data_IF_955955638769
#
_entry.id   IF_955955638769
#
_cell.length_a   1.000
_cell.length_b   1.000
_cell.length_c   1.000
_cell.angle_alpha   90.00
_cell.angle_beta   90.00
_cell.angle_gamma   90.00
#
_symmetry.space_group_name_H-M   'P 1'
#
loop_
_entity.id
_entity.type
_entity.pdbx_description
1 polymer ?
#
# COMPACT_ATOMS: atom_id res chain seq x y z
N UNK A 1 23.43 -12.00 11.46
CA UNK A 1 22.72 -10.57 11.47
C UNK A 1 21.58 -10.76 10.68
N UNK A 2 20.21 -10.74 10.69
CA UNK A 2 18.97 -10.89 9.95
C UNK A 2 18.67 -9.87 10.08
N UNK A 3 17.90 -9.43 8.85
CA UNK A 3 17.70 -8.14 8.26
C UNK A 3 15.68 -8.25 8.15
N UNK A 4 15.09 -7.43 8.44
CA UNK A 4 13.53 -7.63 8.72
C UNK A 4 12.90 -5.50 8.01
N UNK A 5 12.23 -5.78 6.88
CA UNK A 5 11.08 -4.86 6.31
C UNK A 5 10.24 -4.64 7.05
N UNK A 6 9.93 -3.35 7.51
CA UNK A 6 8.66 -2.83 7.99
C UNK A 6 7.91 -1.96 6.84
N UNK A 7 6.35 -1.43 7.27
CA UNK A 7 5.17 -0.60 6.68
C UNK A 7 5.65 -0.74 5.00
N UNK A 8 6.08 0.70 4.70
CA UNK A 8 6.53 0.24 3.34
C UNK A 8 7.47 0.20 2.22
N UNK A 9 8.48 -0.48 3.63
CA UNK A 9 9.47 -1.77 2.95
C UNK A 9 9.33 -3.16 2.43
N UNK A 10 7.98 -3.53 2.94
CA UNK A 10 7.11 -4.55 2.43
C UNK A 10 7.83 -5.40 1.04
N UNK A 11 7.48 -4.38 0.22
CA UNK A 11 7.26 -4.91 -1.41
C UNK A 11 9.07 -4.85 -1.87
N UNK A 12 10.23 -4.82 -0.99
CA UNK A 12 11.25 -4.63 -1.15
C UNK A 12 11.61 -6.56 -1.34
N UNK A 13 10.41 -7.51 -0.89
CA UNK A 13 10.32 -9.10 -0.96
C UNK A 13 10.01 -9.28 -2.45
N UNK A 14 9.51 -8.11 -3.19
CA UNK A 14 9.24 -8.91 -4.72
C UNK A 14 10.47 -8.30 -5.65
N UNK A 15 11.80 -8.08 -5.13
CA UNK A 15 12.70 -7.48 -6.13
C UNK A 15 13.69 -9.10 -5.97
N UNK A 16 13.93 -9.06 -7.51
CA UNK A 16 14.40 -10.86 -7.52
C UNK A 16 15.47 -10.17 -6.79
N UNK A 17 16.91 -9.25 -7.31
CA UNK A 17 18.21 -8.80 -6.69
C UNK A 17 18.55 -9.19 -5.28
N UNK A 18 17.22 -8.55 -4.70
CA UNK A 18 17.27 -8.76 -3.14
C UNK A 18 16.88 -10.31 -2.44
N UNK A 19 16.69 -11.39 -3.50
CA UNK A 19 16.05 -12.45 -3.20
C UNK A 19 17.28 -13.67 -2.67
N UNK A 20 18.74 -12.78 -3.06
CA UNK A 20 19.78 -13.59 -3.05
C UNK A 20 20.45 -13.46 -1.78
N UNK A 21 19.87 -12.71 -0.79
CA UNK A 21 20.52 -12.41 0.38
C UNK A 21 19.30 -12.85 1.36
N UNK A 22 19.81 -14.48 1.52
CA UNK A 22 19.40 -15.34 2.72
C UNK A 22 19.10 -14.28 3.63
N UNK A 23 19.56 -13.62 4.30
CA UNK A 23 19.18 -13.10 5.89
C UNK A 23 18.69 -11.78 5.67
N UNK A 24 18.06 -11.67 4.90
CA UNK A 24 16.80 -11.12 4.44
C UNK A 24 15.69 -11.82 4.78
N UNK A 25 14.98 -11.58 5.81
CA UNK A 25 13.96 -13.17 6.48
C UNK A 25 12.59 -12.64 6.06
N UNK A 26 11.99 -11.64 6.26
CA UNK A 26 11.10 -11.25 5.98
C UNK A 26 9.99 -9.68 6.44
N UNK A 27 8.67 -9.72 6.29
CA UNK A 27 8.27 -8.08 6.85
C UNK A 27 7.97 -8.09 8.25
N UNK A 28 8.27 -7.44 9.47
CA UNK A 28 7.81 -6.69 10.54
C UNK A 28 7.09 -6.33 10.76
N UNK A 29 5.47 -6.81 11.71
CA UNK A 29 4.45 -5.75 12.28
C UNK A 29 3.69 -5.43 11.06
N UNK A 30 3.61 -4.16 11.03
CA UNK A 30 1.93 -3.99 10.31
C UNK A 30 2.10 -2.03 9.69
N UNK A 31 1.33 -1.70 9.45
CA UNK A 31 1.42 -0.59 8.67
C UNK A 31 1.77 0.87 9.99
N UNK A 32 2.35 1.74 9.52
CA UNK A 32 3.11 2.62 10.13
C UNK A 32 2.62 3.19 11.68
N UNK A 33 0.98 3.57 12.40
CA UNK A 33 0.99 3.80 12.94
C UNK A 33 1.01 2.68 14.38
N UNK A 34 1.26 1.50 14.11
CA UNK A 34 1.53 0.45 14.75
C UNK A 34 3.07 0.39 15.76
N UNK A 35 3.78 1.10 14.69
CA UNK A 35 5.01 1.13 15.34
C UNK A 35 5.98 1.44 16.41
N UNK A 36 5.14 1.87 17.43
CA UNK A 36 5.33 1.92 18.70
C UNK A 36 5.31 0.52 19.51
N UNK A 37 4.45 0.16 19.07
CA UNK A 37 4.30 -0.97 19.86
C UNK A 37 5.37 -2.46 18.86
N UNK A 38 4.87 -2.28 17.67
CA UNK A 38 6.16 -3.12 16.78
C UNK A 38 7.22 -2.68 17.50
N UNK A 39 7.50 -1.63 17.08
CA UNK A 39 8.90 -1.28 17.40
C UNK A 39 9.54 -2.05 18.65
N UNK A 40 9.05 -1.44 19.46
CA UNK A 40 9.17 -1.87 21.11
C UNK A 40 9.05 -3.22 21.31
N UNK A 41 8.87 -4.23 20.85
CA UNK A 41 9.02 -5.59 20.81
C UNK A 41 10.16 -5.99 19.67
N UNK A 42 10.30 -5.35 18.79
CA UNK A 42 11.33 -5.70 17.76
C UNK A 42 12.70 -6.07 18.61
N UNK A 43 13.44 -6.58 18.67
CA UNK A 43 14.51 -6.78 19.61
C UNK A 43 15.77 -6.24 19.01
N UNK A 44 15.86 -5.48 18.14
CA UNK A 44 17.44 -5.09 17.46
C UNK A 44 17.17 -3.69 16.75
N UNK A 45 17.95 -3.05 16.29
CA UNK A 45 18.04 -1.86 15.96
C UNK A 45 17.05 -1.24 14.74
N UNK A 46 16.51 -0.29 14.60
CA UNK A 46 15.63 0.07 13.85
C UNK A 46 15.93 1.66 12.87
N UNK A 47 15.85 1.19 11.45
CA UNK A 47 16.15 2.16 10.57
C UNK A 47 15.65 3.27 10.04
N UNK A 48 14.79 4.04 10.33
CA UNK A 48 13.85 4.92 9.25
C UNK A 48 14.59 5.58 8.17
N UNK A 49 14.00 5.24 7.09
CA UNK A 49 14.65 5.62 5.69
C UNK A 49 13.50 6.67 5.18
N UNK A 50 12.52 6.61 5.84
CA UNK A 50 11.63 7.81 4.91
C UNK A 50 10.66 8.76 6.20
N UNK A 51 9.90 9.01 6.31
CA UNK A 51 8.28 9.00 7.07
C UNK A 51 7.57 7.91 6.51
N UNK A 52 6.97 7.24 7.94
CA UNK A 52 6.36 7.75 8.87
C UNK A 52 6.97 7.13 10.24
N UNK A 53 7.65 8.29 10.76
CA UNK A 53 8.26 8.42 12.26
C UNK A 53 7.43 8.84 13.26
N UNK A 54 6.96 7.59 14.24
CA UNK A 54 6.33 8.28 15.50
C UNK A 54 6.90 8.59 16.71
N UNK A 55 6.13 9.18 18.05
CA UNK A 55 7.05 9.39 19.23
C UNK A 55 8.10 7.82 19.49
N UNK A 56 9.18 7.47 19.27
CA UNK A 56 10.03 6.24 19.83
C UNK A 56 9.91 6.35 21.38
N UNK A 57 9.93 7.45 21.87
CA UNK A 57 10.07 7.81 23.33
C UNK A 57 8.85 6.83 24.14
N UNK A 58 7.66 6.59 23.19
CA UNK A 58 6.49 6.24 24.02
C UNK A 58 6.41 4.48 23.77
N UNK A 59 7.18 4.52 23.31
CA UNK A 59 7.55 2.63 23.21
C UNK A 59 9.03 2.39 23.75
N UNK A 60 9.63 3.25 24.25
CA UNK A 60 11.26 2.84 24.87
C UNK A 60 12.14 2.52 24.13
N UNK A 61 12.18 2.49 22.58
CA UNK A 61 13.34 2.24 21.63
C UNK A 61 14.05 3.33 21.57
N UNK A 62 13.94 4.90 22.02
CA UNK A 62 14.94 5.78 20.93
C UNK A 62 16.20 5.39 21.51
N UNK A 63 16.95 4.44 22.12
CA UNK A 63 18.22 4.39 22.22
C UNK A 63 18.61 3.40 20.91
N UNK A 64 17.52 2.76 20.15
CA UNK A 64 17.88 1.61 19.10
C UNK A 64 17.54 1.94 17.95
N UNK A 65 16.78 3.32 17.83
CA UNK A 65 16.21 3.73 16.72
C UNK A 65 16.80 4.52 15.69
N UNK A 66 17.19 4.50 14.48
CA UNK A 66 18.48 5.04 13.89
C UNK A 66 17.22 5.85 12.92
N UNK A 67 17.83 7.11 12.91
CA UNK A 67 17.30 7.71 11.54
C UNK A 67 18.40 7.93 10.22
N UNK A 68 17.58 8.17 9.13
CA UNK A 68 18.86 8.77 7.84
C UNK A 68 18.00 9.51 6.93
N UNK A 69 18.87 10.18 5.61
CA UNK A 69 18.84 10.73 4.97
C UNK A 69 17.88 11.89 5.24
N UNK A 70 16.58 12.48 5.29
CA UNK A 70 15.66 13.51 5.57
C UNK A 70 14.84 13.31 6.98
N UNK A 71 15.04 12.02 7.71
CA UNK A 71 14.19 11.72 8.24
C UNK A 71 15.36 12.40 9.78
N UNK A 72 14.75 12.32 10.89
CA UNK A 72 14.87 13.12 12.21
C UNK A 72 14.20 13.06 13.21
N UNK A 73 14.98 12.88 14.53
CA UNK A 73 14.04 13.17 15.60
C UNK A 73 15.11 13.08 16.80
N UNK A 74 14.66 14.53 17.66
CA UNK A 74 15.91 14.92 18.67
C UNK A 74 16.45 13.80 19.52
N UNK A 75 17.27 13.64 19.67
CA UNK A 75 18.07 12.59 20.81
C UNK A 75 18.37 11.01 19.93
N UNK A 76 17.64 11.00 18.91
CA UNK A 76 18.13 9.99 18.26
C UNK A 76 19.09 9.81 17.54
N UNK A 77 19.59 8.52 17.34
CA UNK A 77 20.91 8.39 16.28
C UNK A 77 20.64 8.74 14.75
N UNK A 78 21.37 9.16 14.05
CA UNK A 78 21.67 9.70 12.91
C UNK A 78 22.78 9.13 11.92
N UNK A 79 22.62 8.60 11.09
CA UNK A 79 23.03 7.60 9.85
C UNK A 79 23.69 8.32 8.85
N UNK A 80 24.59 9.24 9.14
CA UNK A 80 25.12 9.41 7.58
C UNK A 80 25.70 8.81 6.37
N UNK A 81 26.11 9.30 5.50
CA UNK A 81 25.61 8.05 4.70
C UNK A 81 25.42 6.88 4.35
N UNK A 82 26.44 5.99 3.83
CA UNK A 82 26.21 4.30 3.23
C UNK A 82 26.74 3.46 4.29
N UNK A 83 27.32 4.33 5.38
CA UNK A 83 28.46 3.06 6.22
C UNK A 83 27.25 2.98 7.46
N UNK A 84 26.96 1.47 7.55
CA UNK A 84 25.87 0.68 8.17
C UNK A 84 26.52 0.38 9.42
N UNK A 85 27.83 0.46 9.60
CA UNK A 85 28.52 -0.44 10.45
C UNK A 85 28.28 0.17 12.11
N UNK A 86 27.28 1.13 12.22
CA UNK A 86 27.55 1.51 13.96
C UNK A 86 25.92 0.64 14.05
N UNK A 87 24.79 0.48 12.66
CA UNK A 87 23.85 0.08 13.58
C UNK A 87 24.13 -1.25 13.11
N UNK A 88 25.06 -2.07 12.50
CA UNK A 88 25.35 -3.21 12.27
C UNK A 88 25.74 -3.76 13.96
N UNK A 89 26.62 -2.67 14.63
CA UNK A 89 27.30 -2.91 15.75
C UNK A 89 26.72 -3.32 17.04
N UNK A 90 25.75 -2.34 16.69
CA UNK A 90 24.37 -2.41 17.94
C UNK A 90 24.04 -3.62 17.63
N UNK A 91 23.48 -4.28 16.34
CA UNK A 91 22.45 -5.09 16.12
C UNK A 91 23.56 -6.05 16.80
N UNK A 92 24.92 -6.36 17.17
CA UNK A 92 25.82 -7.58 17.04
C UNK A 92 25.65 -7.49 18.97
N UNK A 93 25.12 -6.61 19.72
CA UNK A 93 24.67 -6.89 21.02
C UNK A 93 23.78 -7.01 21.87
N UNK A 94 22.79 -7.05 20.51
CA UNK A 94 21.00 -7.22 21.42
C UNK A 94 20.86 -8.41 21.22
N UNK A 95 19.94 -8.96 22.17
CA UNK A 95 19.64 -10.94 22.22
C UNK A 95 18.87 -10.98 20.86
N UNK A 96 18.64 -10.49 20.25
CA UNK A 96 17.66 -10.93 18.94
C UNK A 96 16.10 -11.52 19.62
N UNK A 97 15.59 -12.27 18.47
CA UNK A 97 14.48 -12.93 18.70
C UNK A 97 14.68 -14.08 19.56
N UNK A 98 13.65 -14.24 20.79
CA UNK A 98 14.24 -15.09 21.99
C UNK A 98 13.49 -16.57 21.15
N UNK A 99 12.25 -16.37 20.12
CA UNK A 99 12.08 -17.76 19.69
C UNK A 99 11.77 -17.04 18.16
N UNK A 100 11.22 -18.19 17.85
CA UNK A 100 10.31 -18.14 16.20
C UNK A 100 9.18 -18.01 16.36
N UNK A 101 8.85 -17.19 15.38
CA UNK A 101 7.46 -17.34 15.44
C UNK A 101 6.51 -18.21 14.18
N UNK A 102 5.39 -18.48 14.33
CA UNK A 102 4.51 -19.01 12.86
C UNK A 102 4.97 -17.69 11.83
N UNK A 103 5.55 -18.08 10.91
CA UNK A 103 5.33 -17.23 9.80
C UNK A 103 3.65 -17.10 9.04
N UNK A 104 3.64 -15.97 8.99
CA UNK A 104 2.46 -15.60 7.96
C UNK A 104 2.37 -14.76 6.90
N UNK A 105 2.25 -15.69 5.52
CA UNK A 105 2.59 -15.32 4.18
C UNK A 105 1.98 -14.43 3.26
N UNK A 106 2.34 -13.99 2.69
CA UNK A 106 1.93 -12.79 1.92
C UNK A 106 2.62 -12.20 0.80
N UNK A 107 1.55 -12.69 -0.43
CA UNK A 107 1.60 -12.62 -1.88
C UNK A 107 2.50 -11.62 -2.39
N UNK A 108 3.31 -10.72 -2.68
CA UNK A 108 4.02 -9.39 -3.12
C UNK A 108 4.89 -9.84 -4.56
N UNK A 109 5.08 -8.61 -5.12
CA UNK A 109 5.82 -8.81 -6.51
C UNK A 109 4.90 -8.74 -7.76
N UNK A 110 4.02 -7.88 -7.51
CA UNK A 110 3.12 -7.61 -8.33
C UNK A 110 3.58 -5.93 -9.20
N UNK A 111 4.80 -5.88 -9.36
CA UNK A 111 5.58 -4.46 -9.82
C UNK A 111 4.95 -4.45 -10.90
N UNK A 112 5.92 -3.82 -12.11
CA UNK A 112 5.24 -3.10 -13.34
C UNK A 112 5.21 -4.43 -14.26
N UNK A 113 6.35 -5.20 -14.11
CA UNK A 113 7.31 -6.52 -15.13
C UNK A 113 5.83 -7.14 -15.30
N UNK A 114 5.50 -7.79 -13.86
CA UNK A 114 4.65 -8.72 -13.68
C UNK A 114 2.74 -8.14 -14.15
N UNK A 115 2.88 -6.85 -13.83
CA UNK A 115 1.11 -6.58 -14.02
C UNK A 115 1.21 -6.34 -15.48
N UNK A 116 2.02 -6.15 -15.76
CA UNK A 116 1.89 -5.80 -17.53
C UNK A 116 2.12 -7.44 -18.36
N UNK A 117 2.60 -8.41 -18.22
CA UNK A 117 2.79 -9.75 -17.68
C UNK A 117 1.27 -10.51 -18.06
N UNK A 118 0.78 -9.67 -17.10
CA UNK A 118 -0.51 -10.65 -16.70
C UNK A 118 -1.63 -9.80 -17.35
N UNK A 119 -1.60 -9.14 -18.32
CA UNK A 119 -2.50 -8.26 -19.38
C UNK A 119 -3.02 -8.70 -20.00
N UNK A 120 -2.68 -9.71 -20.77
CA UNK A 120 -3.47 -10.54 -21.58
C UNK A 120 -4.42 -11.38 -20.71
N UNK A 121 -3.63 -12.08 -19.79
CA UNK A 121 -4.28 -13.24 -18.81
C UNK A 121 -5.58 -12.21 -18.33
N UNK A 122 -5.57 -11.49 -17.72
CA UNK A 122 -7.08 -10.31 -17.35
C UNK A 122 -7.52 -10.12 -18.30
N UNK A 123 -7.74 -9.34 -19.72
CA UNK A 123 -8.25 -9.44 -20.62
C UNK A 123 -9.18 -10.45 -21.06
N UNK A 124 -8.62 -11.85 -21.05
CA UNK A 124 -9.19 -13.26 -21.49
C UNK A 124 -9.76 -13.34 -20.65
N UNK A 125 -9.83 -13.19 -19.07
CA UNK A 125 -10.74 -13.53 -18.16
C UNK A 125 -11.93 -12.21 -18.03
N UNK A 126 -11.49 -11.60 -18.25
CA UNK A 126 -12.70 -10.34 -18.88
C UNK A 126 -13.55 -10.43 -19.79
N UNK A 127 -13.16 -11.03 -20.78
CA UNK A 127 -13.96 -11.55 -22.03
C UNK A 127 -14.48 -12.95 -21.75
N UNK A 128 -13.84 -13.75 -21.16
CA UNK A 128 -14.77 -15.00 -20.74
C UNK A 128 -15.97 -14.55 -19.67
N UNK A 129 -16.01 -13.46 -18.80
CA UNK A 129 -17.13 -12.94 -18.18
C UNK A 129 -16.33 -13.80 -16.80
N UNK A 130 -15.30 -13.83 -16.74
CA UNK A 130 -14.99 -14.86 -15.89
C UNK A 130 -14.13 -13.19 -14.78
N UNK A 131 -13.66 -12.66 -14.73
CA UNK A 131 -13.49 -11.63 -14.30
C UNK A 131 -14.36 -10.34 -14.44
N UNK A 132 -15.37 -9.86 -13.38
CA UNK A 132 -16.23 -8.45 -13.58
C UNK A 132 -15.27 -7.48 -13.38
N UNK A 133 -15.09 -7.49 -12.40
CA UNK A 133 -14.26 -5.30 -12.30
C UNK A 133 -13.13 -5.62 -10.99
N UNK A 134 -12.46 -4.42 -11.48
CA UNK A 134 -11.40 -4.48 -10.61
C UNK A 134 -11.08 -3.51 -9.58
N UNK A 135 -11.25 -3.63 -8.74
CA UNK A 135 -11.58 -2.45 -7.55
C UNK A 135 -9.85 -2.02 -7.14
N UNK A 136 -8.94 -1.27 -7.37
CA UNK A 136 -8.17 -0.07 -6.54
C UNK A 136 -8.35 0.45 -5.14
N UNK A 137 -7.83 -0.43 -4.25
CA UNK A 137 -8.42 -0.38 -2.59
C UNK A 137 -7.06 -0.28 -2.35
N UNK A 138 -6.36 1.21 -1.82
CA UNK A 138 -5.16 1.23 -1.19
C UNK A 138 -5.14 2.83 -1.04
N UNK A 139 -3.85 3.11 -0.42
CA UNK A 139 -3.36 4.36 -0.56
C UNK A 139 -2.51 4.26 1.08
N UNK A 140 -2.56 5.51 1.28
CA UNK A 140 -2.11 5.75 2.61
C UNK A 140 -3.20 5.18 4.05
N UNK A 141 -2.20 4.24 5.16
CA UNK A 141 -3.23 4.15 6.54
C UNK A 141 -2.99 5.29 7.37
N UNK A 142 -3.75 4.88 8.40
CA UNK A 142 -3.30 5.90 9.94
C UNK A 142 -4.37 5.43 11.06
N UNK A 143 -4.46 5.83 11.95
CA UNK A 143 -4.64 5.53 13.34
C UNK A 143 -6.33 5.63 13.53
N UNK A 144 -7.17 6.30 12.56
CA UNK A 144 -8.44 6.39 13.02
C UNK A 144 -9.49 5.13 12.47
N UNK A 145 -10.43 5.10 13.40
CA UNK A 145 -11.06 3.93 13.40
C UNK A 145 -12.41 4.09 12.05
N UNK A 146 -12.36 4.66 11.38
CA UNK A 146 -12.93 4.98 10.28
C UNK A 146 -12.87 4.61 9.00
N UNK A 147 -11.41 3.98 9.23
CA UNK A 147 -10.71 3.13 8.46
C UNK A 147 -10.68 1.97 8.10
N UNK A 148 -11.63 1.60 8.71
CA UNK A 148 -12.02 0.05 9.23
C UNK A 148 -13.03 -0.26 7.89
N UNK A 149 -13.38 1.06 7.15
CA UNK A 149 -14.10 1.01 5.98
C UNK A 149 -13.53 -0.20 4.91
N UNK A 150 -12.03 0.39 4.56
CA UNK A 150 -11.67 -0.42 4.16
C UNK A 150 -11.41 -1.83 4.26
N UNK A 151 -10.76 -2.23 5.38
CA UNK A 151 -11.05 -3.11 5.61
C UNK A 151 -12.40 -4.48 4.94
N UNK A 152 -13.15 -3.72 5.38
CA UNK A 152 -15.05 -4.07 5.04
C UNK A 152 -15.34 -4.09 3.72
N UNK A 153 -14.93 -3.01 3.01
CA UNK A 153 -14.91 -2.86 1.25
C UNK A 153 -14.25 -4.05 0.96
N UNK A 154 -13.05 -4.53 1.34
CA UNK A 154 -11.94 -5.14 0.87
C UNK A 154 -12.74 -6.63 0.93
N UNK A 155 -13.42 -6.56 1.97
CA UNK A 155 -13.62 -8.15 2.36
C UNK A 155 -15.47 -8.28 1.67
N UNK A 156 -16.37 -7.49 1.06
CA UNK A 156 -17.04 -7.07 0.43
C UNK A 156 -16.97 -7.22 -0.79
N UNK A 157 -15.80 -7.28 -1.57
CA UNK A 157 -15.33 -7.52 -2.86
C UNK A 157 -16.09 -9.01 -3.47
N UNK A 158 -17.25 -8.39 -4.55
CA UNK A 158 -17.39 -10.06 -4.92
C UNK A 158 -16.43 -10.88 -5.29
N UNK A 159 -16.54 -12.55 -5.49
CA UNK A 159 -15.46 -13.21 -5.65
C UNK A 159 -15.39 -13.19 -6.88
N UNK A 160 -15.82 -12.83 -8.04
CA UNK A 160 -15.67 -12.64 -9.50
C UNK A 160 -15.14 -11.24 -10.02
N UNK A 161 -14.65 -10.56 -8.75
CA UNK A 161 -13.70 -9.12 -8.84
C UNK A 161 -12.28 -9.46 -8.36
N UNK A 162 -11.86 -8.70 -8.77
CA UNK A 162 -9.82 -8.45 -8.38
C UNK A 162 -9.55 -7.01 -7.38
N UNK A 163 -9.09 -6.80 -6.51
CA UNK A 163 -8.34 -6.25 -5.21
C UNK A 163 -6.72 -6.14 -6.08
N UNK A 164 -6.88 -4.98 -6.52
CA UNK A 164 -5.25 -4.73 -6.83
C UNK A 164 -5.03 -3.44 -5.69
N UNK A 165 -4.19 -3.22 -4.67
CA UNK A 165 -3.56 -2.40 -3.81
C UNK A 165 -2.29 -1.92 -3.95
N UNK A 166 -1.56 -0.90 -3.41
CA UNK A 166 -0.46 -0.17 -3.21
C UNK A 166 -0.43 0.44 -1.66
N UNK A 167 0.23 0.70 -1.30
CA UNK A 167 0.80 1.38 -0.41
C UNK A 167 0.28 0.94 1.22
N UNK A 168 0.66 2.15 2.06
CA UNK A 168 0.73 0.67 3.48
C UNK A 168 -0.95 1.02 3.82
N UNK A 169 -2.04 1.25 3.30
CA UNK A 169 -3.67 1.08 3.15
C UNK A 169 -3.78 -0.45 2.88
N UNK A 170 -2.66 -1.10 2.46
CA UNK A 170 -2.64 -2.70 2.15
C UNK A 170 -2.89 -3.51 3.45
N UNK A 171 -2.49 -2.79 4.78
CA UNK A 171 -2.53 -3.33 5.80
C UNK A 171 -3.35 -3.77 6.65
N UNK A 172 -4.40 -3.20 6.34
CA UNK A 172 -6.10 -3.46 6.93
C UNK A 172 -6.67 -4.72 6.14
N UNK A 173 -5.77 -4.90 5.13
CA UNK A 173 -6.25 -6.41 4.74
C UNK A 173 -5.67 -7.48 4.33
N UNK A 174 -4.71 -7.34 3.67
CA UNK A 174 -3.43 -7.77 3.22
C UNK A 174 -2.79 -9.29 4.08
N UNK A 175 -3.76 -9.22 5.24
CA UNK A 175 -3.42 -10.61 5.92
C UNK A 175 -4.90 -11.54 6.04
N UNK A 176 -5.53 -11.05 4.81
CA UNK A 176 -6.88 -11.79 4.85
C UNK A 176 -7.12 -13.06 3.53
N UNK A 177 -7.44 -13.87 3.56
CA UNK A 177 -7.85 -14.66 2.51
C UNK A 177 -8.86 -14.17 1.52
N UNK A 178 -8.31 -13.47 -0.22
CA UNK A 178 -9.45 -13.68 -0.95
C UNK A 178 -9.52 -14.86 -2.04
N UNK A 179 -8.82 -15.90 -1.70
CA UNK A 179 -8.69 -17.16 -2.91
C UNK A 179 -8.08 -16.39 -4.43
N UNK A 180 -8.65 -16.72 -5.46
CA UNK A 180 -8.20 -16.56 -6.52
C UNK A 180 -9.39 -17.06 -8.16
N UNK A 181 -8.89 -16.33 -8.70
CA UNK A 181 -9.60 -16.35 -10.53
C UNK A 181 -8.77 -17.40 -11.03
N UNK A 182 -9.18 -18.46 -11.11
CA UNK A 182 -8.18 -19.59 -12.11
C UNK A 182 -6.81 -19.29 -11.97
N UNK A 183 -6.57 -19.29 -10.99
CA UNK A 183 -5.14 -19.53 -10.59
C UNK A 183 -4.29 -18.12 -10.56
N UNK A 184 -5.31 -16.55 -10.77
CA UNK A 184 -4.82 -15.59 -10.60
C UNK A 184 -5.20 -15.04 -8.82
N UNK A 185 -4.38 -14.84 -8.41
CA UNK A 185 -4.40 -14.22 -6.94
C UNK A 185 -5.56 -13.28 -7.02
N UNK A 186 -6.56 -13.32 -6.04
CA UNK A 186 -7.59 -12.04 -5.98
C UNK A 186 -7.37 -10.88 -5.51
N UNK A 187 -5.91 -10.94 -4.13
CA UNK A 187 -5.06 -9.56 -4.31
C UNK A 187 -3.78 -9.62 -4.51
N UNK A 188 -4.38 -8.28 -5.39
CA UNK A 188 -2.57 -8.32 -5.95
C UNK A 188 -2.10 -6.82 -5.25
N UNK A 189 -0.96 -6.69 -5.16
CA UNK A 189 -0.20 -5.76 -4.45
C UNK A 189 1.00 -5.42 -5.44
N UNK A 190 0.94 -4.21 -5.99
CA UNK A 190 1.43 -3.54 -6.64
C UNK A 190 2.58 -3.14 -5.67
N UNK A 191 2.78 -3.15 -4.81
CA UNK A 191 3.90 -2.53 -3.76
C UNK A 191 3.96 -0.88 -3.34
N UNK A 192 5.31 -0.42 -3.07
CA UNK A 192 4.60 1.09 -2.49
C UNK A 192 4.06 1.77 -2.94
N UNK A 193 3.39 3.32 -2.38
CA UNK A 193 2.66 4.28 -2.90
C UNK A 193 3.64 4.58 -4.38
N UNK A 194 4.81 4.44 -4.65
CA UNK A 194 5.27 5.02 -6.02
C UNK A 194 4.81 4.17 -6.72
N UNK A 195 4.48 2.70 -6.44
CA UNK A 195 4.06 1.69 -7.25
C UNK A 195 2.67 2.20 -8.02
N UNK A 196 1.95 3.20 -7.54
CA UNK A 196 0.67 3.69 -8.33
C UNK A 196 1.17 3.79 -10.04
N UNK A 197 2.50 4.08 -9.67
CA UNK A 197 2.58 4.10 -11.36
C UNK A 197 2.75 2.81 -12.13
N UNK A 198 2.90 1.50 -11.55
CA UNK A 198 2.62 0.37 -12.19
C UNK A 198 1.03 0.34 -12.26
N UNK A 199 0.39 0.29 -11.50
CA UNK A 199 -1.06 0.32 -11.68
C UNK A 199 -1.44 1.18 -12.32
N UNK A 200 -1.15 2.69 -12.83
CA UNK A 200 -1.56 3.51 -14.06
C UNK A 200 -1.11 2.62 -15.21
N UNK A 201 0.02 2.30 -15.73
CA UNK A 201 0.32 1.60 -16.37
C UNK A 201 -0.23 0.47 -16.71
N UNK A 202 -0.99 -0.09 -15.85
CA UNK A 202 -1.40 -1.64 -16.06
C UNK A 202 -2.70 -0.91 -16.95
N UNK A 203 -3.60 0.04 -16.54
CA UNK A 203 -4.65 0.63 -16.82
C UNK A 203 -4.87 1.04 -18.16
N UNK A 204 -3.49 2.10 -18.50
CA UNK A 204 -3.35 2.62 -19.74
C UNK A 204 -3.34 1.32 -20.50
N UNK A 205 -2.52 -0.11 -20.28
CA UNK A 205 -1.85 -0.62 -20.81
C UNK A 205 -3.48 -1.50 -21.70
N UNK A 206 -4.72 -2.13 -20.43
CA UNK A 206 -5.65 -2.56 -20.76
C UNK A 206 -6.58 -1.33 -21.43
N UNK A 207 -6.70 -0.25 -21.74
CA UNK A 207 -7.59 0.38 -22.12
C UNK A 207 -6.57 0.44 -23.67
N UNK A 208 -5.56 0.38 -24.14
CA UNK A 208 -4.96 0.49 -25.03
C UNK A 208 -5.35 -0.74 -25.86
N UNK A 209 -5.37 -2.00 -25.21
CA UNK A 209 -5.66 -3.24 -25.68
C UNK A 209 -6.72 -3.59 -26.23
N UNK A 210 -7.95 -2.28 -25.52
CA UNK A 210 -9.33 -2.99 -25.35
C UNK A 210 -9.90 -1.67 -26.51
N UNK A 211 -9.10 -0.97 -27.00
CA UNK A 211 -9.55 -0.10 -27.55
C UNK A 211 -10.45 1.36 -26.80
N UNK A 212 -10.26 1.12 -25.96
CA UNK A 212 -11.12 1.94 -24.55
C UNK A 212 -10.68 3.03 -23.97
N UNK A 213 -11.40 3.99 -23.76
CA UNK A 213 -10.48 4.85 -22.25
C UNK A 213 -9.95 4.20 -21.16
N UNK A 214 -9.14 4.26 -20.02
CA UNK A 214 -8.87 4.36 -19.11
C UNK A 214 -10.58 4.37 -18.22
N UNK A 215 -11.10 5.78 -18.39
CA UNK A 215 -12.50 5.74 -17.50
C UNK A 215 -13.85 4.34 -18.27
N UNK A 216 -13.73 4.32 -19.48
CA UNK A 216 -14.67 2.96 -19.75
C UNK A 216 -13.91 1.23 -19.40
N UNK A 217 -12.97 1.50 -18.97
CA UNK A 217 -12.47 0.09 -17.88
C UNK A 217 -12.93 -0.05 -17.10
N UNK A 218 -13.54 -1.59 -16.82
CA UNK A 218 -14.19 -2.31 -15.78
C UNK A 218 -13.28 -2.30 -14.33
N UNK A 219 -12.62 -0.82 -13.87
CA UNK A 219 -11.72 -0.32 -13.02
C UNK A 219 -12.21 0.76 -11.61
N UNK A 220 -12.05 0.40 -10.53
CA UNK A 220 -13.12 1.68 -9.78
C UNK A 220 -11.79 2.11 -8.96
N UNK A 221 -11.63 3.14 -8.78
CA UNK A 221 -10.69 3.81 -7.45
C UNK A 221 -11.15 4.24 -6.28
N UNK A 222 -10.82 3.24 -4.90
CA UNK A 222 -11.11 3.78 -3.92
C UNK A 222 -9.89 3.99 -2.93
N UNK A 223 -9.55 5.11 -2.24
CA UNK A 223 -8.43 5.86 -2.18
C UNK A 223 -8.37 5.81 -0.52
N UNK A 224 -7.62 5.47 0.03
CA UNK A 224 -7.31 5.90 1.53
C UNK A 224 -6.11 6.79 1.42
N UNK A 225 -6.35 8.53 1.84
CA UNK A 225 -5.01 8.83 1.86
C UNK A 225 -4.77 9.46 3.23
N UNK A 226 -3.30 10.05 3.64
CA UNK A 226 -3.24 10.70 5.16
C UNK A 226 -2.04 11.56 4.74
N UNK A 227 -0.80 11.17 3.88
CA UNK A 227 0.31 12.22 4.00
C UNK A 227 0.29 12.85 2.41
N UNK A 228 1.51 13.49 1.86
CA UNK A 228 1.29 14.40 0.76
C UNK A 228 1.60 13.69 -0.64
N UNK A 229 2.47 12.56 -0.31
CA UNK A 229 2.74 11.38 -1.20
C UNK A 229 1.41 10.87 -1.92
N UNK A 230 0.03 10.46 -0.98
CA UNK A 230 -1.11 10.41 -1.47
C UNK A 230 -1.80 11.33 -2.83
N UNK A 231 -1.51 12.66 -2.08
CA UNK A 231 -2.23 13.64 -2.43
C UNK A 231 -1.35 14.36 -4.01
N UNK A 232 -0.20 14.00 -4.32
CA UNK A 232 0.87 13.79 -5.21
C UNK A 232 -0.30 12.53 -6.86
N UNK A 233 0.06 11.64 -6.13
CA UNK A 233 -0.72 10.26 -6.85
C UNK A 233 -1.93 10.47 -6.90
N UNK A 234 -2.95 11.59 -6.21
CA UNK A 234 -4.39 11.63 -6.72
C UNK A 234 -3.92 13.11 -7.86
N UNK A 235 -3.37 14.23 -7.31
CA UNK A 235 -3.32 14.77 -8.94
C UNK A 235 -2.82 14.39 -10.09
N UNK A 236 -1.87 13.15 -9.82
CA UNK A 236 -1.24 12.70 -11.00
C UNK A 236 -2.65 12.23 -11.89
N UNK A 237 -3.63 11.51 -11.36
CA UNK A 237 -4.61 10.84 -11.62
C UNK A 237 -5.61 11.67 -12.11
N UNK A 238 -5.69 12.71 -11.81
CA UNK A 238 -6.63 14.09 -12.29
C UNK A 238 -5.95 14.51 -13.34
N UNK A 239 -4.54 14.64 -13.66
CA UNK A 239 -4.06 15.02 -14.57
C UNK A 239 -4.11 14.17 -16.19
N UNK A 240 -4.22 12.94 -15.55
CA UNK A 240 -4.27 12.02 -16.29
C UNK A 240 -5.93 11.73 -16.66
N UNK A 241 -6.63 12.33 -16.34
CA UNK A 241 -8.12 12.31 -16.45
C UNK A 241 -8.89 11.27 -16.22
N UNK A 242 -8.03 10.39 -15.00
CA UNK A 242 -9.16 9.83 -14.59
C UNK A 242 -10.14 10.59 -13.74
N UNK A 243 -11.67 9.44 -13.98
CA UNK A 243 -12.32 10.00 -13.19
C UNK A 243 -12.96 9.37 -11.88
N UNK A 244 -14.30 9.91 -11.11
CA UNK A 244 -14.66 8.69 -10.33
C UNK A 244 -14.06 8.40 -9.49
N UNK A 245 -13.11 8.79 -8.84
CA UNK A 245 -12.13 8.27 -7.80
C UNK A 245 -13.50 8.86 -6.14
N UNK A 246 -13.46 7.37 -5.54
CA UNK A 246 -13.92 7.85 -3.90
C UNK A 246 -12.61 7.71 -2.86
N UNK A 247 -12.65 9.02 -2.54
CA UNK A 247 -11.29 9.11 -1.39
C UNK A 247 -11.89 9.09 -0.06
N UNK A 248 -11.28 9.09 1.01
CA UNK A 248 -11.70 8.25 2.88
C UNK A 248 -10.33 8.57 3.38
N UNK A 249 -9.84 8.23 4.49
CA UNK A 249 -11.28 8.39 5.38
C UNK A 249 -12.63 10.01 5.68
N UNK A 250 -11.72 11.05 5.59
CA UNK A 250 -12.42 12.34 5.67
C UNK A 250 -11.58 12.90 4.27
N UNK A 251 -11.92 13.94 3.89
CA UNK A 251 -11.32 15.35 2.91
C UNK A 251 -10.31 15.63 3.47
N UNK A 252 -8.95 16.17 3.09
CA UNK A 252 -8.25 16.98 3.36
C UNK A 252 -8.11 18.62 4.33
N UNK A 253 -7.89 18.71 4.74
CA UNK A 253 -8.23 19.84 5.51
C UNK A 253 -8.27 21.03 4.87
N UNK A 254 -7.46 20.80 3.85
CA UNK A 254 -6.99 22.02 2.73
C UNK A 254 -8.08 21.85 1.40
N UNK A 255 -9.10 20.96 1.79
CA UNK A 255 -10.03 20.94 0.26
C UNK A 255 -11.36 21.68 1.05
N UNK A 256 -11.21 23.24 0.59
CA UNK A 256 -12.51 23.70 0.61
C UNK A 256 -13.90 23.18 -0.05
N UNK A 257 -14.88 23.76 0.73
CA UNK A 257 -16.44 23.20 -0.09
C UNK A 257 -15.99 23.30 -1.93
N UNK A 258 -15.78 24.93 -1.67
CA UNK A 258 -15.56 25.15 -3.69
C UNK A 258 -14.74 24.45 -4.18
N UNK A 259 -13.70 23.98 -3.96
CA UNK A 259 -12.90 22.79 -4.33
C UNK A 259 -13.10 21.66 -4.66
N UNK A 260 -14.02 21.09 -3.74
CA UNK A 260 -14.54 19.70 -3.31
C UNK A 260 -15.71 19.59 -4.59
N UNK A 261 -16.63 21.00 -4.70
CA UNK A 261 -17.49 20.84 -5.30
C UNK A 261 -16.76 20.55 -7.04
N UNK A 262 -15.76 21.54 -7.23
CA UNK A 262 -14.74 21.38 -9.00
C UNK A 262 -14.59 20.53 -8.93
N UNK A 263 -13.62 19.79 -8.17
CA UNK A 263 -13.35 18.60 -8.29
C UNK A 263 -14.47 17.14 -8.34
N UNK A 264 -15.53 17.00 -7.92
CA UNK A 264 -16.70 16.64 -8.04
C UNK A 264 -17.45 16.86 -9.42
N UNK A 265 -17.58 18.04 -9.75
CA UNK A 265 -18.34 18.20 -10.83
C UNK A 265 -17.54 17.99 -12.36
N UNK A 266 -15.99 18.34 -12.03
CA UNK A 266 -15.24 18.27 -13.35
C UNK A 266 -14.37 16.61 -13.49
N UNK A 267 -14.16 15.76 -12.41
CA UNK A 267 -13.65 14.71 -12.19
C UNK A 267 -14.25 13.46 -11.23
N UNK A 268 -15.69 13.88 -10.94
CA UNK A 268 -16.32 13.07 -10.34
C UNK A 268 -15.90 12.11 -8.88
N UNK A 269 -14.64 13.25 -8.29
CA UNK A 269 -14.30 13.15 -7.20
C UNK A 269 -14.94 13.29 -5.84
N UNK A 270 -15.49 11.97 -5.16
CA UNK A 270 -16.12 11.98 -3.89
C UNK A 270 -15.69 11.17 -3.13
N UNK A 271 -16.63 11.49 -1.24
CA UNK A 271 -15.97 11.07 -0.54
C UNK A 271 -16.31 9.76 -0.39
N UNK A 272 -16.04 8.40 0.52
CA UNK A 272 -16.61 7.54 0.54
C UNK A 272 -18.13 7.84 1.74
N UNK A 273 -19.24 6.62 1.56
CA UNK A 273 -20.02 6.46 1.96
C UNK A 273 -20.11 5.52 3.10
N UNK A 274 -21.08 4.88 2.65
CA UNK A 274 -21.26 3.37 2.95
C UNK A 274 -20.81 2.44 2.34
N UNK A 275 -20.21 1.23 2.85
CA UNK A 275 -19.75 0.32 1.83
C UNK A 275 -20.38 -0.77 0.78
N UNK A 276 -22.26 -0.55 1.13
CA UNK A 276 -22.99 -1.01 0.66
C UNK A 276 -23.50 -0.03 -0.44
N UNK A 277 -23.71 1.23 -0.14
CA UNK A 277 -24.34 1.99 -1.28
C UNK A 277 -22.62 2.15 -2.05
N UNK A 278 -21.01 2.39 -1.89
CA UNK A 278 -20.28 2.76 -2.33
C UNK A 278 -20.20 1.33 -3.76
N UNK A 279 -19.98 0.18 -2.57
CA UNK A 279 -19.96 -1.13 -3.78
C UNK A 279 -21.32 -0.88 -4.86
N UNK A 280 -22.49 -1.02 -4.45
CA UNK A 280 -23.57 -0.97 -5.55
C UNK A 280 -23.37 0.22 -6.70
N UNK A 281 -22.51 1.33 -6.32
CA UNK A 281 -22.63 2.92 -7.46
C UNK A 281 -20.90 2.10 -8.32
N UNK A 282 -19.90 1.28 -8.00
CA UNK A 282 -18.75 1.14 -8.14
C UNK A 282 -18.53 0.21 -9.10
N UNK A 283 -19.91 -0.99 -8.99
CA UNK A 283 -20.28 -2.24 -9.71
C UNK A 283 -21.19 -1.77 -10.95
N UNK A 284 -21.74 -0.79 -10.40
CA UNK A 284 -22.77 0.13 -11.79
C UNK A 284 -22.49 0.69 -13.00
N UNK A 285 -20.81 1.54 -12.63
CA UNK A 285 -19.90 2.37 -13.14
C UNK A 285 -20.14 2.18 -14.80
#
# INVERSE_FOLDING_TARGET
MNVYTHGEMLPAHGYPELRKFKHLVGNYGSGWQNQQVEFARFPGPIVMTSNCIIDPTVGAYDDRIWTRSIVGWPGVNHLEGEDFSPVIAQAQQMAGFPYSEIPHLITVGFGRQTLLGAADSLIDLVSREKLRHIFLVGGCDGARGERNYFTDFATSVPDDCLILTLACGKYRFNKLEFGDIEGLPRLVDAGQCNDAYSAIILAVTLAEKLGCGVNDLPLSLVLSWFEQKAIVILLTLLSLGVKNIVTGPTAPGFFTPDLLAVLNEKFGLRQVTTVEEDMQQLLSA
#
